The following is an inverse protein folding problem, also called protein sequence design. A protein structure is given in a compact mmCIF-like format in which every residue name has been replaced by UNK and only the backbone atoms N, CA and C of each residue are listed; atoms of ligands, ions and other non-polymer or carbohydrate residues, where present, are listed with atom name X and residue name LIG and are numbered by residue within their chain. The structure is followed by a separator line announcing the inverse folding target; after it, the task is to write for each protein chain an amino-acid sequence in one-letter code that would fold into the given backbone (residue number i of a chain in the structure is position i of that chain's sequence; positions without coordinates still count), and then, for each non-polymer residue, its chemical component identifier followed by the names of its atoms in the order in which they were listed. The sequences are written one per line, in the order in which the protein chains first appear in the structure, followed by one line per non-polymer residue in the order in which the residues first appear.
data_IF_718497646853
#
_entry.id   IF_718497646853
#
_cell.length_a   1.000
_cell.length_b   1.000
_cell.length_c   1.000
_cell.angle_alpha   90.00
_cell.angle_beta   90.00
_cell.angle_gamma   90.00
#
_symmetry.space_group_name_H-M   'P 1'
#
loop_
_entity.id
_entity.type
_entity.pdbx_description
1 polymer ?
#
# COMPACT_ATOMS: atom_id res chain seq x y z
N UNK A 1 -24.11 19.78 -13.78
CA UNK A 1 -23.15 19.54 -15.13
C UNK A 1 -22.00 20.71 -14.87
N UNK A 2 -22.70 21.91 -14.83
CA UNK A 2 -21.81 23.42 -15.00
C UNK A 2 -20.88 23.50 -13.43
N UNK A 3 -22.23 22.88 -12.06
CA UNK A 3 -21.36 22.86 -11.10
C UNK A 3 -20.35 21.90 -10.68
N UNK A 4 -20.55 20.62 -11.48
CA UNK A 4 -19.67 19.54 -11.13
C UNK A 4 -18.36 19.50 -12.23
N UNK A 5 -18.31 20.21 -13.41
CA UNK A 5 -17.55 19.85 -14.43
C UNK A 5 -16.96 20.97 -14.72
N UNK A 6 -17.54 22.59 -14.01
CA UNK A 6 -17.24 23.77 -14.85
C UNK A 6 -17.55 23.55 -16.39
N UNK A 7 -18.68 23.38 -17.13
CA UNK A 7 -19.15 22.65 -18.37
C UNK A 7 -20.33 23.31 -18.59
N UNK A 8 -20.81 23.98 -19.30
CA UNK A 8 -21.98 24.27 -20.38
C UNK A 8 -22.12 23.71 -21.25
N UNK A 9 -23.39 22.77 -20.87
CA UNK A 9 -23.54 21.80 -22.65
C UNK A 9 -24.36 22.60 -23.29
N UNK A 10 -24.32 22.93 -24.84
CA UNK A 10 -24.94 23.43 -26.13
C UNK A 10 -26.18 22.45 -26.50
N UNK A 11 -27.38 22.73 -26.90
CA UNK A 11 -28.27 21.93 -27.17
C UNK A 11 -27.83 21.17 -28.40
N UNK A 12 -28.21 19.63 -28.31
CA UNK A 12 -28.59 18.74 -29.42
C UNK A 12 -28.51 19.31 -30.59
N UNK A 13 -28.09 18.86 -31.19
CA UNK A 13 -28.43 18.80 -33.36
C UNK A 13 -28.44 18.21 -33.89
N UNK A 14 -29.24 17.48 -34.64
CA UNK A 14 -29.36 16.45 -35.37
C UNK A 14 -29.31 16.59 -36.73
N UNK A 15 -28.13 16.04 -37.39
CA UNK A 15 -27.75 16.15 -38.63
C UNK A 15 -28.16 14.82 -39.40
N UNK A 16 -29.40 15.52 -40.01
CA UNK A 16 -30.28 14.57 -40.73
C UNK A 16 -29.21 13.95 -42.28
N UNK A 17 -28.64 14.55 -42.75
CA UNK A 17 -27.82 13.72 -44.14
C UNK A 17 -26.69 12.31 -43.41
N UNK A 18 -26.43 12.55 -42.11
CA UNK A 18 -25.23 10.88 -41.15
C UNK A 18 -26.84 10.30 -40.37
N UNK A 19 -27.69 10.68 -40.21
CA UNK A 19 -28.91 10.23 -39.36
C UNK A 19 -27.88 10.07 -38.08
N UNK A 20 -27.21 11.55 -37.78
CA UNK A 20 -26.60 11.07 -36.22
C UNK A 20 -26.94 12.46 -35.50
N UNK A 21 -27.34 12.51 -34.20
CA UNK A 21 -27.14 13.53 -33.00
C UNK A 21 -25.71 13.97 -32.51
N UNK A 22 -25.16 15.32 -32.96
CA UNK A 22 -24.11 15.83 -32.49
C UNK A 22 -24.11 16.56 -31.27
N UNK A 23 -23.34 16.87 -30.55
CA UNK A 23 -23.57 17.79 -28.75
C UNK A 23 -22.20 18.37 -28.62
N UNK A 24 -22.27 19.78 -28.00
CA UNK A 24 -21.25 20.29 -27.83
C UNK A 24 -21.32 20.72 -26.33
N UNK A 25 -20.30 20.97 -25.56
CA UNK A 25 -20.02 21.66 -24.46
C UNK A 25 -18.42 22.91 -24.77
N UNK A 26 -18.73 23.56 -23.71
CA UNK A 26 -17.67 24.68 -23.29
C UNK A 26 -17.10 25.07 -22.14
N UNK A 27 -16.23 24.89 -21.76
CA UNK A 27 -15.34 25.04 -20.23
C UNK A 27 -15.71 26.41 -19.94
N UNK A 28 -15.68 26.37 -18.55
CA UNK A 28 -15.97 27.78 -17.96
C UNK A 28 -14.53 28.66 -17.74
N UNK A 29 -13.54 27.82 -18.15
CA UNK A 29 -12.32 28.38 -18.20
C UNK A 29 -11.94 28.95 -19.49
N UNK A 30 -12.45 28.68 -20.63
CA UNK A 30 -12.21 28.74 -22.19
C UNK A 30 -13.45 28.72 -22.94
N UNK A 31 -13.83 29.67 -23.71
CA UNK A 31 -14.96 29.47 -24.74
C UNK A 31 -14.48 28.50 -26.07
N UNK A 32 -13.66 27.53 -25.98
CA UNK A 32 -13.82 26.61 -26.73
C UNK A 32 -14.59 25.91 -26.92
N UNK A 33 -15.06 26.00 -27.89
CA UNK A 33 -16.51 24.91 -28.44
C UNK A 33 -15.95 23.18 -28.62
N UNK A 34 -16.01 22.66 -27.76
CA UNK A 34 -15.75 21.20 -27.94
C UNK A 34 -16.98 20.09 -28.13
N UNK A 35 -16.50 19.09 -28.96
CA UNK A 35 -17.44 17.86 -29.07
C UNK A 35 -17.40 17.09 -28.02
N UNK A 36 -18.56 16.93 -27.98
CA UNK A 36 -19.17 15.81 -26.57
C UNK A 36 -18.18 15.09 -26.15
N UNK A 37 -18.34 14.53 -27.24
CA UNK A 37 -17.53 12.76 -27.37
C UNK A 37 -15.58 13.05 -27.33
N UNK A 38 -15.39 14.58 -26.89
CA UNK A 38 -13.82 14.40 -26.34
C UNK A 38 -13.41 14.93 -24.92
N UNK A 39 -14.91 14.75 -24.36
CA UNK A 39 -14.86 14.99 -22.83
C UNK A 39 -14.24 14.19 -22.23
N UNK A 40 -13.84 14.10 -21.31
CA UNK A 40 -13.44 13.25 -20.02
C UNK A 40 -14.76 12.04 -19.57
N UNK A 41 -14.18 10.47 -19.60
CA UNK A 41 -15.01 9.87 -19.00
C UNK A 41 -16.40 9.53 -18.31
N UNK A 42 -15.48 10.46 -17.31
CA UNK A 42 -16.42 11.08 -15.77
C UNK A 42 -17.54 11.36 -16.31
N UNK A 43 -17.36 12.55 -17.06
CA UNK A 43 -18.46 13.85 -17.14
C UNK A 43 -19.69 13.14 -18.26
N UNK A 44 -18.92 12.05 -19.41
CA UNK A 44 -19.76 11.52 -20.42
C UNK A 44 -20.58 9.95 -19.29
N UNK A 45 -20.45 9.90 -18.36
CA UNK A 45 -20.91 8.62 -17.80
C UNK A 45 -21.66 9.67 -16.14
N UNK A 46 -21.53 10.37 -16.05
CA UNK A 46 -22.48 11.50 -15.51
C UNK A 46 -23.78 12.06 -15.70
N UNK A 47 -23.42 12.38 -17.07
CA UNK A 47 -24.26 12.77 -18.19
C UNK A 47 -25.32 11.44 -18.63
N UNK A 48 -24.79 10.62 -18.69
CA UNK A 48 -25.40 9.42 -19.44
C UNK A 48 -26.56 9.12 -18.08
N UNK A 49 -25.83 8.75 -17.09
CA UNK A 49 -26.93 8.37 -15.48
C UNK A 49 -27.74 9.53 -15.24
N UNK A 50 -27.40 11.06 -15.40
CA UNK A 50 -28.86 12.14 -15.32
C UNK A 50 -30.00 11.97 -16.01
N UNK A 51 -29.19 11.81 -17.85
CA UNK A 51 -30.11 11.82 -18.56
C UNK A 51 -31.29 10.94 -18.36
N UNK A 52 -30.91 9.71 -18.01
CA UNK A 52 -31.65 8.29 -17.66
C UNK A 52 -32.31 8.73 -16.63
N UNK A 53 -32.17 9.20 -15.58
CA UNK A 53 -33.17 9.67 -14.19
C UNK A 53 -34.21 10.67 -14.75
N UNK A 54 -33.90 11.69 -15.90
CA UNK A 54 -34.50 12.52 -15.78
C UNK A 54 -35.84 11.98 -17.02
N UNK A 55 -35.40 11.68 -18.16
CA UNK A 55 -35.56 10.81 -18.98
C UNK A 55 -36.89 9.79 -18.64
N UNK A 56 -36.50 9.04 -17.90
CA UNK A 56 -37.18 7.94 -16.52
C UNK A 56 -37.81 7.84 -14.91
N UNK A 57 -38.88 9.32 -14.37
CA UNK A 57 -39.20 9.07 -13.45
C UNK A 57 -40.16 7.71 -13.28
N UNK A 58 -39.60 7.34 -11.74
CA UNK A 58 -40.09 6.31 -11.11
C UNK A 58 -39.40 4.97 -11.48
N UNK A 59 -38.43 5.06 -12.06
CA UNK A 59 -37.83 3.96 -12.74
C UNK A 59 -36.39 3.34 -11.66
N UNK A 60 -36.58 1.80 -11.54
CA UNK A 60 -35.62 1.54 -10.69
C UNK A 60 -34.07 1.32 -11.40
N UNK A 61 -33.21 2.19 -10.83
CA UNK A 61 -31.70 1.84 -11.30
C UNK A 61 -30.54 0.91 -10.94
N UNK A 62 -29.95 0.01 -11.84
CA UNK A 62 -29.17 -0.57 -11.29
C UNK A 62 -27.91 -0.18 -11.99
N UNK A 63 -26.90 0.22 -11.08
CA UNK A 63 -25.54 0.41 -11.25
C UNK A 63 -24.26 -0.19 -10.79
N UNK A 64 -23.71 -0.21 -11.77
CA UNK A 64 -22.21 -0.60 -11.82
C UNK A 64 -20.83 0.28 -11.81
N UNK A 65 -20.27 0.19 -10.90
CA UNK A 65 -19.01 0.97 -10.78
C UNK A 65 -20.05 2.92 -11.16
N UNK A 66 -20.60 3.08 -10.79
CA UNK A 66 -21.41 4.78 -11.17
C UNK A 66 -20.52 5.65 -11.15
N UNK A 67 -19.21 5.65 -10.14
CA UNK A 67 -18.21 6.39 -10.18
C UNK A 67 -17.06 6.21 -10.30
N UNK A 68 -16.97 5.08 -11.11
CA UNK A 68 -15.53 4.75 -12.14
C UNK A 68 -15.21 6.23 -12.52
N UNK A 69 -13.87 6.40 -12.84
CA UNK A 69 -13.30 7.40 -13.12
C UNK A 69 -13.39 8.82 -13.18
N UNK A 70 -13.90 9.15 -12.48
CA UNK A 70 -14.15 10.12 -11.16
C UNK A 70 -12.87 10.49 -10.29
N UNK A 71 -12.55 11.53 -10.57
CA UNK A 71 -12.03 11.59 -9.11
C UNK A 71 -12.70 11.96 -7.42
N UNK A 72 -11.94 11.51 -6.58
CA UNK A 72 -12.73 11.03 -5.03
C UNK A 72 -13.65 12.33 -4.69
N UNK A 73 -13.33 13.80 -4.63
CA UNK A 73 -14.02 14.57 -4.47
C UNK A 73 -15.91 15.03 -5.27
N UNK A 74 -15.70 13.96 -7.02
CA UNK A 74 -16.24 14.20 -7.45
C UNK A 74 -17.26 12.91 -7.56
N UNK A 75 -16.65 12.23 -7.01
CA UNK A 75 -17.38 10.24 -6.61
C UNK A 75 -18.48 10.83 -5.82
N UNK A 76 -17.98 11.45 -4.43
CA UNK A 76 -19.10 12.08 -3.80
C UNK A 76 -19.88 13.40 -3.74
N UNK A 77 -19.25 14.08 -5.05
CA UNK A 77 -20.18 14.93 -5.52
C UNK A 77 -21.34 14.49 -6.32
N UNK A 78 -20.59 13.88 -7.19
CA UNK A 78 -21.77 12.73 -7.95
C UNK A 78 -23.19 11.83 -7.63
N UNK A 79 -22.31 10.88 -6.10
CA UNK A 79 -23.41 10.18 -5.63
C UNK A 79 -24.74 10.73 -4.73
N UNK A 80 -24.14 12.48 -4.34
CA UNK A 80 -25.08 13.16 -3.95
C UNK A 80 -26.02 13.79 -4.64
N UNK A 81 -25.61 14.16 -5.80
CA UNK A 81 -26.69 14.80 -7.07
C UNK A 81 -27.24 13.82 -7.66
N UNK A 82 -26.58 12.30 -7.57
CA UNK A 82 -27.54 11.15 -8.39
C UNK A 82 -28.85 10.84 -7.00
N UNK A 83 -28.57 10.73 -5.82
CA UNK A 83 -29.45 10.74 -4.60
C UNK A 83 -30.40 11.62 -5.04
N UNK A 84 -29.93 13.25 -4.78
CA UNK A 84 -30.90 14.03 -5.00
C UNK A 84 -32.16 13.98 -5.88
N UNK A 85 -31.36 13.95 -6.83
CA UNK A 85 -32.44 13.59 -8.69
C UNK A 85 -33.31 12.53 -8.24
N UNK A 86 -32.42 11.27 -7.89
CA UNK A 86 -33.96 10.45 -7.56
C UNK A 86 -34.58 10.16 -6.83
N UNK A 87 -34.18 11.00 -5.42
CA UNK A 87 -35.49 11.39 -4.41
C UNK A 87 -37.01 12.21 -5.57
N UNK A 88 -35.96 13.29 -6.00
CA UNK A 88 -37.28 14.29 -6.62
C UNK A 88 -37.73 13.88 -7.74
N UNK A 89 -37.25 12.60 -8.58
CA UNK A 89 -37.68 11.85 -9.52
C UNK A 89 -38.87 11.06 -9.09
N UNK A 90 -38.60 10.38 -8.06
CA UNK A 90 -39.33 9.10 -6.99
C UNK A 90 -38.65 8.24 -7.75
N UNK A 91 -37.26 7.99 -8.44
CA UNK A 91 -36.61 6.98 -8.31
C UNK A 91 -36.00 6.19 -7.36
N UNK A 92 -35.55 4.73 -8.14
CA UNK A 92 -35.17 3.99 -6.85
C UNK A 92 -33.48 3.95 -7.62
N UNK A 93 -32.39 3.87 -6.95
CA UNK A 93 -31.10 3.81 -7.06
C UNK A 93 -31.07 2.63 -6.17
N UNK A 94 -30.17 1.31 -7.34
CA UNK A 94 -29.11 0.32 -6.60
C UNK A 94 -28.12 0.26 -7.20
N UNK A 95 -26.60 0.39 -6.16
CA UNK A 95 -25.51 0.97 -7.08
C UNK A 95 -24.60 -0.36 -6.17
N UNK A 96 -23.65 -0.70 -7.47
CA UNK A 96 -22.32 -1.53 -6.67
C UNK A 96 -21.29 -0.43 -6.71
N UNK A 97 -20.51 -0.44 -5.77
CA UNK A 97 -19.17 0.32 -5.51
C UNK A 97 -18.03 -0.04 -4.82
N UNK A 98 -16.90 0.18 -5.12
CA UNK A 98 -15.58 -0.54 -4.68
C UNK A 98 -15.01 1.52 -3.44
N UNK A 99 -15.59 2.41 -4.28
CA UNK A 99 -15.33 3.70 -3.09
C UNK A 99 -15.43 3.42 -1.74
N UNK A 100 -14.86 3.75 -1.17
CA UNK A 100 -14.72 3.87 0.14
C UNK A 100 -15.64 5.08 0.71
N UNK A 101 -15.08 6.09 -0.12
CA UNK A 101 -15.94 7.81 -0.07
C UNK A 101 -17.40 7.23 -0.48
N UNK A 102 -18.26 6.97 -1.39
CA UNK A 102 -19.56 6.89 -1.56
C UNK A 102 -20.00 5.82 -0.32
N UNK A 103 -19.35 4.79 0.14
CA UNK A 103 -19.46 3.10 1.18
C UNK A 103 -19.67 4.07 1.97
N UNK A 104 -18.70 5.44 2.74
CA UNK A 104 -19.00 5.96 4.09
C UNK A 104 -20.00 7.07 3.82
N UNK A 105 -20.34 7.81 2.84
CA UNK A 105 -21.28 9.08 2.45
C UNK A 105 -22.66 8.30 2.49
N UNK A 106 -22.83 7.22 2.14
CA UNK A 106 -23.98 6.05 2.11
C UNK A 106 -24.43 5.36 3.58
N UNK A 107 -22.96 5.12 4.13
CA UNK A 107 -23.35 4.68 5.51
C UNK A 107 -24.16 5.30 6.54
N UNK A 108 -24.72 6.54 6.54
CA UNK A 108 -24.72 7.38 7.19
C UNK A 108 -26.44 7.75 6.78
N UNK A 109 -26.92 7.52 5.52
CA UNK A 109 -28.16 8.06 4.72
C UNK A 109 -28.33 7.06 4.13
N UNK A 110 -28.21 6.03 3.51
CA UNK A 110 -28.88 4.76 2.72
C UNK A 110 -28.30 3.54 3.12
N UNK A 111 -29.18 2.59 2.38
CA UNK A 111 -29.00 1.25 3.16
C UNK A 111 -28.13 0.75 1.94
N UNK A 112 -26.61 -0.03 3.37
CA UNK A 112 -25.60 -0.45 2.75
C UNK A 112 -25.56 -1.63 2.87
N UNK A 113 -25.61 -2.28 2.05
CA UNK A 113 -25.08 -3.98 2.21
C UNK A 113 -23.69 -4.17 1.82
N UNK A 114 -22.84 -4.87 2.64
CA UNK A 114 -21.58 -4.97 2.85
C UNK A 114 -21.60 -7.10 2.28
N UNK A 115 -20.89 -6.79 1.55
CA UNK A 115 -20.86 -8.20 0.35
C UNK A 115 -19.06 -9.47 1.26
N UNK A 116 -18.72 -8.48 2.36
CA UNK A 116 -17.37 -8.65 3.73
C UNK A 116 -17.82 -9.81 4.32
N UNK A 117 -17.60 -10.93 3.81
CA UNK A 117 -17.79 -11.98 4.44
C UNK A 117 -19.29 -12.95 4.21
N UNK A 118 -20.33 -12.71 4.75
CA UNK A 118 -21.38 -12.56 4.51
C UNK A 118 -22.32 -11.61 4.21
N UNK A 119 -23.32 -11.32 3.15
CA UNK A 119 -23.83 -10.10 2.60
C UNK A 119 -24.43 -9.39 3.91
N UNK A 120 -24.32 -8.82 4.23
CA UNK A 120 -24.99 -8.29 5.25
C UNK A 120 -25.10 -6.71 5.50
N UNK A 121 -26.73 -5.91 5.84
CA UNK A 121 -26.96 -5.02 6.07
C UNK A 121 -25.73 -3.70 7.11
N UNK A 122 -25.04 -2.86 6.48
CA UNK A 122 -24.11 -2.26 7.88
C UNK A 122 -24.79 -1.46 8.80
N UNK A 123 -26.18 -1.28 8.39
CA UNK A 123 -27.13 -0.95 9.77
C UNK A 123 -27.88 -1.46 11.04
N UNK A 124 -27.50 -3.23 10.45
CA UNK A 124 -27.96 -4.14 11.43
C UNK A 124 -27.22 -4.92 12.33
N UNK A 125 -25.62 -4.79 12.37
CA UNK A 125 -25.11 -5.02 13.68
C UNK A 125 -24.79 -4.09 14.43
N UNK A 126 -24.50 -4.12 15.86
CA UNK A 126 -24.21 -3.06 16.85
C UNK A 126 -23.04 -2.33 16.28
N UNK A 127 -22.92 -1.19 16.87
CA UNK A 127 -22.08 -0.09 16.80
C UNK A 127 -20.60 -0.56 17.01
N UNK A 128 -20.54 -1.58 17.29
CA UNK A 128 -18.80 -2.04 17.41
C UNK A 128 -18.15 -2.73 15.97
N UNK A 129 -18.81 -3.43 15.23
CA UNK A 129 -18.80 -3.46 13.74
C UNK A 129 -19.10 -2.50 12.76
N UNK A 130 -19.41 -1.52 13.15
CA UNK A 130 -19.64 -0.28 12.58
C UNK A 130 -18.31 0.56 12.79
N UNK A 131 -17.75 0.50 14.17
CA UNK A 131 -16.78 1.60 14.38
C UNK A 131 -15.65 0.30 13.72
N UNK A 132 -15.48 -0.50 13.75
CA UNK A 132 -14.71 -1.15 13.24
C UNK A 132 -14.51 -1.31 12.03
N UNK A 133 -15.63 -1.11 11.07
CA UNK A 133 -15.41 -0.82 9.78
C UNK A 133 -15.23 0.23 9.59
N UNK A 134 -15.61 1.72 10.03
CA UNK A 134 -15.08 2.99 10.12
C UNK A 134 -13.54 3.21 10.83
N UNK A 135 -12.87 1.99 11.07
CA UNK A 135 -11.39 2.51 11.51
C UNK A 135 -11.09 1.75 10.44
N UNK A 136 -11.11 0.29 9.82
CA UNK A 136 -10.70 -0.09 8.74
C UNK A 136 -11.75 -0.04 8.09
N UNK A 137 -10.83 0.47 6.62
CA UNK A 137 -11.57 0.64 5.52
C UNK A 137 -12.11 -0.76 4.67
N UNK A 138 -13.06 -0.40 3.65
CA UNK A 138 -13.63 -1.78 3.05
C UNK A 138 -12.28 -2.42 2.05
N UNK A 139 -11.40 -1.73 1.39
CA UNK A 139 -10.46 -2.42 0.63
C UNK A 139 -9.26 -3.56 1.55
N UNK A 140 -9.23 -2.69 2.86
CA UNK A 140 -8.54 -4.07 3.59
C UNK A 140 -9.36 -5.29 3.64
N UNK A 141 -10.49 -5.35 3.90
CA UNK A 141 -11.43 -6.43 3.71
C UNK A 141 -11.26 -6.90 2.81
N UNK A 142 -11.43 -6.59 1.56
CA UNK A 142 -11.61 -7.03 0.40
C UNK A 142 -9.65 -7.83 0.08
N UNK A 143 -8.79 -7.00 0.30
CA UNK A 143 -7.79 -7.42 0.34
C UNK A 143 -7.32 -8.59 1.02
N UNK A 144 -7.81 -8.65 2.34
CA UNK A 144 -8.18 -9.64 3.54
C UNK A 144 -9.15 -11.04 2.47
N UNK A 145 -10.01 -10.89 2.30
CA UNK A 145 -10.78 -11.87 1.57
C UNK A 145 -9.97 -12.42 0.31
N UNK A 146 -9.21 -11.72 -0.88
CA UNK A 146 -8.45 -12.36 -2.07
C UNK A 146 -7.74 -12.88 -1.89
N UNK A 147 -6.49 -12.75 -0.63
CA UNK A 147 -5.26 -12.96 -0.32
C UNK A 147 -5.17 -14.24 0.69
N UNK A 148 -6.52 -13.99 1.71
CA UNK A 148 -6.51 -14.92 2.65
C UNK A 148 -5.74 -15.28 3.94
N UNK A 149 -4.78 -14.16 4.28
CA UNK A 149 -3.12 -13.58 4.43
C UNK A 149 -3.26 -12.26 4.54
N UNK A 150 -2.81 -12.39 5.75
CA UNK A 150 -1.93 -11.24 6.11
C UNK A 150 -1.02 -10.76 6.57
N UNK A 151 0.69 -9.37 6.20
CA UNK A 151 1.43 -9.78 7.10
C UNK A 151 1.69 -8.26 7.74
N UNK A 152 1.85 -8.15 9.18
CA UNK A 152 2.59 -6.81 9.83
C UNK A 152 3.75 -6.87 9.62
N UNK A 153 4.37 -5.43 9.41
CA UNK A 153 5.68 -5.05 9.46
C UNK A 153 5.68 -3.54 10.10
N UNK A 154 7.04 -3.73 10.30
CA UNK A 154 7.45 -2.11 10.91
C UNK A 154 7.11 -1.02 9.07
N UNK A 155 7.85 -1.03 8.30
CA UNK A 155 7.92 -0.55 7.49
C UNK A 155 7.81 -1.15 5.68
N UNK A 156 7.95 -0.28 5.10
CA UNK A 156 8.07 -0.71 3.33
C UNK A 156 9.30 -1.49 2.99
N UNK A 157 10.50 -1.02 3.77
CA UNK A 157 11.63 -0.88 3.92
C UNK A 157 11.89 -2.68 4.29
N UNK A 158 11.37 -3.22 5.45
CA UNK A 158 11.23 -4.44 5.75
C UNK A 158 11.04 -5.64 4.97
N UNK A 159 9.70 -5.38 4.23
CA UNK A 159 9.26 -5.82 2.64
C UNK A 159 10.12 -5.94 1.96
N UNK A 160 10.75 -5.20 1.38
CA UNK A 160 11.93 -4.86 0.49
C UNK A 160 12.99 -5.84 0.69
N UNK A 161 13.44 -5.78 1.91
CA UNK A 161 14.84 -6.53 2.69
C UNK A 161 14.01 -8.28 2.65
N UNK A 162 13.12 -8.65 3.05
CA UNK A 162 12.34 -10.18 3.09
C UNK A 162 12.53 -10.26 1.37
N UNK A 163 11.67 -9.52 0.33
CA UNK A 163 11.75 -9.99 -1.02
C UNK A 163 13.59 -9.76 -1.38
N UNK A 164 14.52 -9.31 -0.70
CA UNK A 164 15.41 -9.40 -1.58
C UNK A 164 16.01 -10.97 -0.86
N UNK A 165 16.39 -10.87 0.63
CA UNK A 165 16.65 -12.32 1.00
C UNK A 165 16.00 -13.86 0.60
N UNK A 166 14.75 -13.61 0.21
CA UNK A 166 13.57 -14.95 -0.43
C UNK A 166 14.42 -15.39 -1.99
N UNK A 167 14.61 -13.78 -2.30
CA UNK A 167 15.49 -14.17 -3.91
C UNK A 167 16.87 -14.72 -4.03
N UNK A 168 17.87 -14.24 -3.27
CA UNK A 168 19.17 -14.22 -2.83
C UNK A 168 18.98 -16.06 -2.25
N UNK A 169 18.07 -16.58 -1.67
CA UNK A 169 18.05 -17.80 -1.04
C UNK A 169 17.28 -18.67 -1.95
N UNK A 170 16.55 -17.83 -3.20
CA UNK A 170 15.52 -19.06 -3.81
C UNK A 170 14.84 -19.52 -3.10
N UNK A 171 13.97 -18.88 -1.77
CA UNK A 171 13.01 -19.10 -0.76
C UNK A 171 11.27 -19.50 -1.37
N UNK A 172 10.79 -20.49 -0.99
CA UNK A 172 9.27 -20.62 -1.58
C UNK A 172 8.29 -19.39 -0.92
N UNK A 173 8.83 -18.62 0.15
CA UNK A 173 7.97 -17.08 0.41
C UNK A 173 8.59 -15.95 -0.46
N UNK A 174 8.88 -16.57 -2.04
CA UNK A 174 9.62 -15.18 -2.50
C UNK A 174 7.87 -14.76 -3.38
N UNK A 175 7.34 -16.09 -4.15
CA UNK A 175 6.10 -16.14 -4.35
C UNK A 175 4.97 -15.55 -3.75
N UNK A 176 4.95 -15.95 -2.42
CA UNK A 176 3.78 -15.01 -0.87
C UNK A 176 4.42 -13.28 -1.14
N UNK A 177 5.31 -13.22 -0.87
CA UNK A 177 6.19 -11.95 -0.87
C UNK A 177 6.03 -10.85 -1.79
N UNK A 178 6.07 -11.45 -3.04
CA UNK A 178 5.87 -10.53 -4.46
C UNK A 178 4.47 -9.24 -4.29
N UNK A 179 2.96 -10.15 -3.95
CA UNK A 179 1.66 -9.19 -3.91
C UNK A 179 1.42 -9.47 -2.79
N UNK A 180 1.67 -9.48 -1.38
CA UNK A 180 0.83 -9.81 0.04
C UNK A 180 0.11 -8.67 0.40
N UNK A 181 -0.73 -9.01 1.03
CA UNK A 181 -1.94 -7.63 1.76
C UNK A 181 -0.36 -7.44 3.05
N UNK A 182 0.22 -6.45 2.77
CA UNK A 182 1.32 -6.68 3.83
C UNK A 182 0.62 -4.93 4.56
N UNK A 183 0.76 -5.03 6.00
CA UNK A 183 0.09 -3.83 6.49
C UNK A 183 1.05 -3.41 7.50
N UNK A 184 1.81 -2.20 7.40
CA UNK A 184 2.97 -1.25 8.24
C UNK A 184 2.53 -0.78 9.29
N UNK A 185 2.59 -1.19 10.35
CA UNK A 185 2.24 -1.04 11.74
C UNK A 185 3.39 -0.50 12.65
N UNK A 186 4.83 0.05 12.10
CA UNK A 186 5.94 0.37 13.22
C UNK A 186 6.43 -0.51 14.03
N UNK A 187 6.95 -0.24 14.52
CA UNK A 187 7.14 -1.19 15.64
C UNK A 187 5.88 -1.30 17.20
N UNK A 188 4.90 -1.41 16.50
CA UNK A 188 4.00 -1.35 17.58
C UNK A 188 2.55 -2.28 17.46
N UNK A 189 3.28 -3.92 18.31
CA UNK A 189 2.51 -4.83 18.17
C UNK A 189 0.71 -4.65 18.39
N UNK A 190 0.08 -3.60 19.34
CA UNK A 190 -0.97 -3.62 19.44
C UNK A 190 -1.79 -2.84 18.07
N UNK A 191 -1.13 -1.88 17.47
CA UNK A 191 -1.70 -1.36 15.93
C UNK A 191 -1.74 -2.98 14.87
N UNK A 192 -0.82 -4.29 14.89
CA UNK A 192 -1.26 -5.01 14.31
C UNK A 192 -2.43 -5.92 14.89
N UNK A 193 -2.58 -6.22 16.00
CA UNK A 193 -3.91 -6.98 16.49
C UNK A 193 -5.26 -5.93 16.45
N UNK A 194 -5.20 -4.81 16.54
CA UNK A 194 -6.50 -4.29 16.62
C UNK A 194 -6.89 -4.58 14.98
N UNK A 195 -6.00 -4.43 13.76
CA UNK A 195 -6.06 -4.27 12.58
C UNK A 195 -6.74 -5.98 12.33
N UNK A 196 -5.79 -7.23 12.71
CA UNK A 196 -6.15 -8.32 12.74
C UNK A 196 -7.25 -8.60 12.98
N UNK A 197 -7.88 -8.71 14.33
CA UNK A 197 -8.52 -8.87 14.91
C UNK A 197 -10.20 -8.58 14.86
N UNK A 198 -10.43 -6.86 14.31
CA UNK A 198 -11.01 -6.42 13.70
C UNK A 198 -11.30 -6.86 12.09
N UNK A 199 -10.64 -7.20 11.35
CA UNK A 199 -10.66 -7.89 10.10
C UNK A 199 -11.38 -9.46 10.53
N UNK A 200 -10.80 -10.19 11.55
CA UNK A 200 -11.59 -11.30 11.60
C UNK A 200 -12.89 -11.45 11.63
N UNK A 201 -12.93 -10.23 12.77
CA UNK A 201 -14.64 -10.03 13.03
C UNK A 201 -15.56 -10.36 11.84
N UNK A 202 -15.54 -10.10 10.20
CA UNK A 202 -15.92 -10.49 9.04
C UNK A 202 -15.39 -11.51 8.22
N UNK A 203 -13.79 -12.04 8.51
CA UNK A 203 -13.03 -12.97 8.02
C UNK A 203 -12.64 -14.02 9.38
N UNK A 204 -13.21 -14.91 10.00
CA UNK A 204 -12.98 -15.72 11.47
C UNK A 204 -12.17 -17.02 10.50
N UNK A 205 -11.33 -17.28 9.12
CA UNK A 205 -10.18 -18.09 8.55
C UNK A 205 -8.92 -17.14 8.36
N UNK A 206 -9.15 -16.07 8.72
CA UNK A 206 -8.23 -14.97 8.35
C UNK A 206 -6.48 -15.13 8.58
N UNK A 207 -6.08 -15.86 8.60
CA UNK A 207 -4.01 -15.94 8.82
C UNK A 207 -3.48 -14.33 9.11
N UNK A 208 -2.23 -14.84 9.70
CA UNK A 208 -2.17 -13.79 10.01
C UNK A 208 -0.60 -13.73 10.75
N UNK A 209 0.20 -12.95 9.96
CA UNK A 209 2.18 -13.13 10.76
C UNK A 209 2.59 -11.42 10.89
N UNK A 210 2.60 -11.07 11.96
CA UNK A 210 3.83 -10.03 12.35
C UNK A 210 4.67 -9.74 12.96
N UNK A 211 5.97 -9.35 12.04
CA UNK A 211 7.45 -9.36 11.96
C UNK A 211 7.99 -7.97 12.51
N UNK A 212 8.31 -7.86 14.16
CA UNK A 212 8.89 -6.50 14.47
C UNK A 212 10.30 -6.67 15.06
N UNK A 213 10.57 -5.99 15.21
CA UNK A 213 12.56 -5.65 15.64
C UNK A 213 12.22 -5.92 16.95
N UNK A 214 13.68 -6.10 17.58
CA UNK A 214 13.55 -6.77 18.99
C UNK A 214 12.78 -6.18 20.06
N UNK A 215 11.74 -6.83 20.78
CA UNK A 215 10.84 -6.20 21.51
C UNK A 215 10.85 -6.25 22.70
N UNK A 216 11.33 -5.27 23.87
CA UNK A 216 11.19 -5.04 24.83
C UNK A 216 10.83 -6.93 25.90
N UNK A 217 9.49 -7.18 24.95
CA UNK A 217 8.58 -8.31 26.14
C UNK A 217 8.65 -9.13 25.03
N UNK A 218 8.56 -10.06 24.92
CA UNK A 218 8.11 -11.23 24.12
C UNK A 218 6.46 -11.36 23.73
N UNK A 219 6.05 -11.60 22.60
CA UNK A 219 4.89 -11.58 22.09
C UNK A 219 4.16 -12.90 23.07
N UNK A 220 3.14 -12.26 23.22
CA UNK A 220 2.17 -13.83 23.28
C UNK A 220 2.24 -14.98 22.68
N UNK A 221 2.21 -16.29 22.75
CA UNK A 221 2.45 -17.50 22.02
C UNK A 221 0.67 -17.92 21.89
N UNK A 222 0.57 -18.84 20.97
CA UNK A 222 -0.59 -19.45 20.56
C UNK A 222 -1.65 -18.74 20.32
N UNK A 223 -1.64 -17.22 19.87
CA UNK A 223 -2.60 -16.50 19.56
C UNK A 223 -3.08 -16.95 17.76
N UNK A 224 -4.38 -16.37 17.33
CA UNK A 224 -4.58 -16.31 16.42
C UNK A 224 -3.09 -15.57 14.88
N UNK A 225 -2.98 -14.77 15.91
CA UNK A 225 -2.52 -13.80 14.87
C UNK A 225 -0.20 -13.91 15.32
N UNK A 226 -0.20 -14.72 14.49
CA UNK A 226 1.72 -15.09 14.49
C UNK A 226 2.79 -14.37 14.97
N UNK A 227 2.60 -13.53 16.36
CA UNK A 227 3.33 -12.91 16.30
C UNK A 227 4.94 -13.05 16.35
N UNK A 228 6.06 -12.70 16.11
CA UNK A 228 7.43 -13.03 15.79
C UNK A 228 8.68 -11.88 15.62
N UNK A 229 9.71 -12.02 16.17
CA UNK A 229 10.27 -10.55 16.63
C UNK A 229 11.73 -10.79 16.50
N UNK A 230 12.58 -9.95 15.73
CA UNK A 230 14.23 -10.46 15.43
C UNK A 230 14.88 -10.31 16.70
N UNK A 231 15.92 -11.33 17.04
CA UNK A 231 16.89 -11.67 17.77
C UNK A 231 17.88 -10.60 17.63
N UNK A 232 18.52 -10.23 16.25
CA UNK A 232 18.90 -8.89 16.67
C UNK A 232 17.83 -7.26 16.96
N UNK A 233 18.37 -6.20 17.22
CA UNK A 233 18.47 -5.19 17.35
C UNK A 233 16.55 -4.78 16.08
N UNK A 234 17.31 -5.02 14.96
CA UNK A 234 16.46 -4.64 14.32
C UNK A 234 17.08 -5.39 12.94
N UNK A 235 16.24 -5.09 11.41
CA UNK A 235 16.17 -6.07 10.24
C UNK A 235 17.72 -5.83 9.91
N UNK A 236 18.15 -4.89 10.04
CA UNK A 236 18.81 -3.54 9.26
C UNK A 236 20.48 -4.75 9.50
N UNK A 237 20.46 -5.14 10.96
CA UNK A 237 21.88 -5.78 11.52
C UNK A 237 21.88 -7.34 10.68
N UNK A 238 21.33 -7.97 10.05
CA UNK A 238 21.19 -8.87 8.97
C UNK A 238 22.12 -8.77 7.40
N UNK A 239 21.99 -7.48 7.33
CA UNK A 239 22.46 -6.76 5.94
C UNK A 239 23.72 -6.07 6.40
N UNK A 240 23.94 -5.66 7.48
CA UNK A 240 25.09 -4.93 8.34
C UNK A 240 26.28 -5.39 8.62
N UNK A 241 26.87 -5.83 7.04
CA UNK A 241 28.13 -6.74 7.01
C UNK A 241 29.48 -6.10 6.37
N UNK A 242 30.60 -5.70 7.11
CA UNK A 242 31.37 -5.29 6.25
C UNK A 242 31.81 -5.56 4.87
N UNK A 243 31.77 -7.16 4.68
CA UNK A 243 31.79 -7.36 3.37
C UNK A 243 30.72 -6.80 2.12
N UNK A 244 29.41 -6.69 2.73
CA UNK A 244 28.78 -6.25 2.04
C UNK A 244 28.62 -4.46 2.16
N UNK A 245 28.92 -3.80 2.99
CA UNK A 245 29.27 -2.14 2.50
C UNK A 245 30.62 -2.32 1.67
N UNK A 246 31.23 -3.01 1.87
CA UNK A 246 32.79 -2.85 0.64
C UNK A 246 32.16 -3.18 -0.48
N UNK A 247 31.67 -4.37 -0.85
CA UNK A 247 30.64 -4.57 -2.05
C UNK A 247 29.72 -3.41 -2.18
N UNK A 248 29.37 -3.05 -1.60
CA UNK A 248 28.44 -1.90 -2.21
C UNK A 248 29.41 -0.51 -2.74
N UNK A 249 30.85 -0.76 -2.60
CA UNK A 249 31.45 0.71 -2.35
C UNK A 249 32.45 0.50 -3.81
N UNK A 250 32.37 -1.02 -3.93
CA UNK A 250 33.32 -1.51 -5.54
C UNK A 250 32.10 -1.52 -6.64
N UNK A 251 30.87 -1.61 -6.05
CA UNK A 251 30.05 -1.69 -7.36
C UNK A 251 28.52 -1.06 -6.72
N UNK A 252 28.43 0.07 -6.95
CA UNK A 252 27.27 1.30 -6.60
C UNK A 252 26.39 0.43 -7.65
N UNK A 253 25.48 0.73 -7.29
CA UNK A 253 23.90 0.38 -8.53
C UNK A 253 23.64 1.52 -9.06
N UNK A 254 23.82 2.75 -8.91
CA UNK A 254 23.67 3.37 -9.60
C UNK A 254 24.85 3.71 -10.79
N UNK A 255 26.04 3.11 -10.49
CA UNK A 255 27.06 2.83 -12.29
C UNK A 255 26.81 2.38 -13.08
N UNK A 256 26.42 2.71 -14.09
CA UNK A 256 25.93 1.99 -15.06
C UNK A 256 27.26 2.61 -16.70
N UNK A 257 27.68 1.62 -16.87
CA UNK A 257 28.73 0.96 -16.89
C UNK A 257 29.36 1.06 -15.85
N UNK A 258 29.81 0.19 -14.83
CA UNK A 258 30.54 -0.15 -13.89
C UNK A 258 31.96 0.33 -14.09
N UNK A 259 32.53 1.75 -13.84
CA UNK A 259 33.76 2.16 -14.13
C UNK A 259 34.31 1.38 -13.16
N UNK A 260 35.44 0.92 -13.52
CA UNK A 260 36.44 0.02 -12.35
C UNK A 260 38.04 1.03 -11.79
N UNK A 261 38.01 1.99 -12.87
CA UNK A 261 38.96 2.83 -12.26
C UNK A 261 38.47 3.46 -11.21
N UNK A 262 37.53 3.64 -10.55
CA UNK A 262 37.12 4.14 -8.94
C UNK A 262 36.92 3.57 -8.14
N UNK A 263 36.71 2.11 -8.47
CA UNK A 263 36.61 0.75 -7.06
C UNK A 263 37.26 0.80 -6.35
N UNK A 264 38.62 1.08 -6.16
CA UNK A 264 39.65 0.73 -5.14
C UNK A 264 39.48 2.25 -3.96
N UNK A 265 39.73 3.54 -4.61
CA UNK A 265 39.19 4.48 -3.77
C UNK A 265 37.99 4.75 -3.20
N UNK A 266 37.00 3.88 -4.00
CA UNK A 266 35.51 3.99 -3.14
C UNK A 266 35.33 3.35 -1.88
N UNK A 267 36.14 1.54 -2.47
CA UNK A 267 36.39 0.59 -1.34
C UNK A 267 37.38 1.62 -0.21
N UNK A 268 38.27 1.87 -0.60
CA UNK A 268 38.67 2.60 0.75
C UNK A 268 38.84 3.64 1.25
N UNK A 269 37.62 4.44 0.67
CA UNK A 269 36.91 5.46 1.19
C UNK A 269 35.86 4.97 2.34
N UNK A 270 35.34 3.96 2.04
CA UNK A 270 34.15 3.17 2.60
C UNK A 270 34.92 2.21 4.10
N UNK A 271 35.81 1.55 3.85
CA UNK A 271 37.00 1.53 4.73
C UNK A 271 37.45 2.13 5.92
N UNK A 272 37.92 3.11 5.10
CA UNK A 272 38.20 4.88 6.39
C UNK A 272 36.98 4.99 7.05
N UNK A 273 35.50 5.19 6.59
CA UNK A 273 34.62 5.44 6.97
C UNK A 273 33.85 4.79 8.02
N UNK A 274 34.05 3.48 7.70
CA UNK A 274 33.89 2.42 8.92
C UNK A 274 34.65 2.58 9.82
N UNK A 275 35.61 2.72 9.85
CA UNK A 275 36.69 3.14 11.17
C UNK A 275 36.39 3.83 11.91
N UNK A 276 36.05 5.19 11.26
CA UNK A 276 36.31 6.26 11.94
C UNK A 276 34.88 6.61 13.00
N UNK A 277 33.67 5.73 11.92
CA UNK A 277 32.84 5.60 12.90
C UNK A 277 32.25 4.75 14.01
N UNK A 278 32.97 3.47 13.82
CA UNK A 278 33.60 2.51 14.31
C UNK A 278 34.09 2.92 15.87
N UNK A 279 35.13 4.08 15.65
CA UNK A 279 35.87 4.72 16.67
C UNK A 279 35.25 5.70 17.02
N UNK A 280 34.32 6.31 16.94
CA UNK A 280 33.16 7.50 17.14
C UNK A 280 32.22 6.40 17.86
N UNK A 281 31.51 5.58 17.67
CA UNK A 281 31.00 4.69 17.92
C UNK A 281 31.01 4.73 19.64
N UNK A 282 32.62 3.75 19.63
CA UNK A 282 33.14 3.35 20.60
C UNK A 282 33.46 4.64 21.95
N UNK A 283 34.12 5.49 21.49
CA UNK A 283 34.28 6.99 21.87
C UNK A 283 32.97 7.41 22.82
N UNK A 284 31.92 7.06 22.25
CA UNK A 284 30.28 7.81 22.57
C UNK A 284 29.86 6.47 23.47
N UNK A 285 30.12 5.56 24.26
CA UNK A 285 30.26 4.15 24.85
C UNK A 285 28.85 3.96 24.16
N UNK A 286 28.87 3.63 22.99
CA UNK A 286 27.20 3.23 22.12
C UNK A 286 28.02 1.79 21.71
N UNK A 287 27.17 0.60 21.51
CA UNK A 287 26.97 -0.44 20.65
C UNK A 287 28.04 -0.54 19.85
N UNK A 288 28.89 -1.14 19.40
CA UNK A 288 30.00 -1.52 18.21
C UNK A 288 29.24 -1.56 16.63
N UNK A 289 29.41 -1.15 15.35
CA UNK A 289 29.17 -1.45 14.50
C UNK A 289 28.86 -3.23 14.37
N UNK A 290 28.55 -3.74 13.84
CA UNK A 290 28.22 -5.23 13.45
C UNK A 290 27.82 -6.27 14.40
N UNK A 291 27.41 -5.55 15.96
CA UNK A 291 26.79 -6.16 17.28
C UNK A 291 25.11 -5.92 16.58
N UNK A 292 25.13 -7.29 17.41
CA UNK A 292 23.60 -7.54 17.56
C UNK A 292 22.69 -6.50 18.08
N UNK A 293 23.11 -5.99 19.05
CA UNK A 293 22.67 -4.84 19.71
C UNK A 293 22.43 -3.64 19.28
N UNK A 294 23.22 -2.88 18.54
CA UNK A 294 23.14 -1.92 17.62
C UNK A 294 21.73 -1.07 16.88
N UNK A 295 21.68 -0.11 17.19
CA UNK A 295 20.47 0.12 16.29
C UNK A 295 20.95 0.68 14.89
N UNK A 296 21.38 -0.25 14.01
CA UNK A 296 22.26 -0.13 12.82
C UNK A 296 22.07 0.43 12.26
N UNK A 297 20.74 0.52 11.79
CA UNK A 297 20.34 1.96 10.84
C UNK A 297 20.60 3.26 11.39
N UNK A 298 20.06 4.14 12.43
CA UNK A 298 20.23 5.07 12.86
C UNK A 298 21.50 5.50 13.78
N UNK A 299 22.20 4.31 14.20
CA UNK A 299 23.48 4.51 14.94
C UNK A 299 24.72 4.76 14.22
N UNK A 300 24.71 3.72 13.01
CA UNK A 300 25.91 3.09 11.91
C UNK A 300 25.64 3.55 10.53
N UNK A 301 24.46 3.30 9.98
CA UNK A 301 24.40 3.23 8.36
C UNK A 301 24.03 4.94 7.87
N UNK A 302 23.06 5.29 8.90
CA UNK A 302 22.61 6.47 8.57
C UNK A 302 23.76 7.18 8.62
N UNK A 303 25.05 7.73 9.92
CA UNK A 303 25.79 8.45 10.05
C UNK A 303 27.49 7.85 8.82
N UNK A 304 27.63 6.39 8.58
CA UNK A 304 28.38 5.99 7.46
C UNK A 304 27.89 6.63 6.23
N UNK A 305 27.09 6.25 5.57
CA UNK A 305 26.27 6.66 4.45
C UNK A 305 27.23 8.33 4.18
N UNK A 306 26.40 8.99 4.86
CA UNK A 306 26.26 10.61 4.98
C UNK A 306 28.03 11.08 4.51
N UNK A 307 28.42 10.38 5.58
CA UNK A 307 30.21 10.80 5.65
C UNK A 307 30.78 9.98 4.63
N UNK A 308 30.85 8.82 3.85
CA UNK A 308 31.25 8.16 3.01
C UNK A 308 30.65 8.94 1.14
N UNK A 309 29.25 9.49 0.98
CA UNK A 309 29.23 10.34 0.43
C UNK A 309 29.53 11.63 0.30
N UNK A 310 29.88 12.35 1.26
CA UNK A 310 30.52 13.67 1.49
C UNK A 310 31.99 13.90 1.33
N UNK A 311 32.81 12.35 1.39
CA UNK A 311 33.87 12.49 1.48
C UNK A 311 34.50 12.21 0.15
N UNK A 312 33.43 11.30 -0.72
CA UNK A 312 33.64 11.13 -1.90
C UNK A 312 33.04 12.97 -3.19
N UNK A 313 32.42 13.53 -2.34
CA UNK A 313 31.85 14.92 -2.83
C UNK A 313 31.02 14.41 -3.84
N UNK A 314 29.92 13.86 -3.24
CA UNK A 314 28.47 13.11 -3.96
C UNK A 314 27.12 13.70 -2.74
N UNK A 315 26.09 13.85 -3.91
CA UNK A 315 25.06 13.77 -2.93
C UNK A 315 24.64 12.11 -1.90
N UNK A 316 23.92 12.29 -1.08
CA UNK A 316 23.69 10.92 -0.30
C UNK A 316 22.92 10.36 -1.24
N UNK A 317 23.51 8.95 -1.76
CA UNK A 317 22.42 8.26 -2.60
C UNK A 317 21.52 7.30 -1.70
N UNK A 318 21.92 6.61 -0.29
CA UNK A 318 21.84 5.94 0.47
C UNK A 318 20.92 6.68 1.68
N UNK A 319 19.53 6.70 2.02
CA UNK A 319 18.57 6.78 2.57
C UNK A 319 18.18 5.30 2.96
N UNK A 320 17.96 5.41 4.56
CA UNK A 320 16.97 4.04 5.31
C UNK A 320 15.91 3.97 4.49
N UNK A 321 15.60 4.32 3.34
CA UNK A 321 14.36 3.63 2.47
C UNK A 321 15.17 2.78 1.12
N UNK A 322 16.75 3.26 1.22
CA UNK A 322 17.37 2.45 0.13
C UNK A 322 18.37 1.01 0.62
N UNK A 323 18.01 0.81 2.24
CA UNK A 323 19.09 -0.14 2.56
C UNK A 323 18.56 -1.92 2.43
N UNK A 324 17.20 -2.21 1.68
CA UNK A 324 17.27 -3.15 0.94
C UNK A 324 18.37 -3.69 -0.14
N UNK A 325 18.78 -2.31 -0.97
CA UNK A 325 19.80 -2.53 -1.91
C UNK A 325 20.90 -3.32 -1.17
N UNK A 326 21.48 -3.04 -0.06
CA UNK A 326 22.47 -3.79 0.88
C UNK A 326 22.14 -5.57 1.72
N UNK A 327 20.70 -5.95 1.82
CA UNK A 327 20.66 -6.92 1.63
C UNK A 327 20.15 -7.95 0.03
N UNK A 328 20.48 -7.30 -0.77
CA UNK A 328 20.90 -8.21 -2.65
C UNK A 328 22.17 -8.47 -2.79
N UNK A 329 22.86 -7.60 -1.71
CA UNK A 329 25.18 -7.77 -1.48
C UNK A 329 25.06 -8.61 -0.64
N UNK A 330 24.18 -9.37 0.32
CA UNK A 330 24.34 -9.92 1.57
C UNK A 330 24.31 -11.65 0.92
N UNK A 331 26.03 -12.18 0.84
CA UNK A 331 26.24 -13.60 0.28
C UNK A 331 25.57 -14.44 0.80
N UNK A 332 24.78 -15.45 0.47
CA UNK A 332 24.28 -16.63 0.83
C UNK A 332 24.64 -17.15 2.02
N UNK A 333 26.07 -17.57 2.21
CA UNK A 333 26.58 -18.30 2.99
C UNK A 333 26.60 -16.79 4.47
N UNK A 334 26.67 -15.91 4.21
CA UNK A 334 26.18 -14.78 5.26
C UNK A 334 24.92 -14.65 6.28
N UNK A 335 23.99 -14.74 4.69
CA UNK A 335 22.48 -14.74 5.63
C UNK A 335 21.98 -15.59 6.66
N UNK A 336 21.88 -15.41 7.85
CA UNK A 336 21.19 -15.63 9.17
C UNK A 336 20.10 -17.06 8.95
N UNK A 337 20.74 -18.07 9.89
CA UNK A 337 19.61 -18.90 9.88
C UNK A 337 18.35 -18.53 9.81
N UNK A 338 18.44 -17.67 11.05
CA UNK A 338 16.65 -17.49 11.86
C UNK A 338 16.02 -16.08 10.84
N UNK A 339 16.80 -15.62 9.24
CA UNK A 339 15.91 -14.76 7.73
C UNK A 339 15.68 -16.36 8.00
N UNK A 340 16.45 -17.11 7.12
CA UNK A 340 15.55 -18.52 6.79
C UNK A 340 14.42 -19.04 7.46
N UNK A 341 14.80 -18.93 9.13
CA UNK A 341 13.61 -19.29 10.00
C UNK A 341 11.61 -18.13 9.86
N UNK A 342 12.63 -17.26 9.83
CA UNK A 342 11.56 -16.18 9.35
C UNK A 342 10.56 -16.33 8.07
N UNK A 343 11.59 -16.64 7.11
CA UNK A 343 10.40 -16.51 5.53
C UNK A 343 10.10 -17.93 5.67
N UNK A 344 10.55 -19.30 6.50
CA UNK A 344 9.81 -20.31 6.88
C UNK A 344 8.53 -19.84 7.60
N UNK A 345 8.33 -19.59 8.30
CA UNK A 345 7.33 -18.55 9.15
C UNK A 345 6.25 -17.95 8.33
N UNK A 346 6.82 -17.11 7.41
CA UNK A 346 5.72 -16.33 6.53
C UNK A 346 4.84 -17.59 5.50
N UNK A 347 6.11 -18.24 5.09
CA UNK A 347 5.38 -19.56 3.65
C UNK A 347 4.23 -20.37 4.44
N UNK A 348 4.76 -20.39 5.82
CA UNK A 348 3.59 -21.71 5.96
C UNK A 348 2.36 -20.98 7.00
N UNK A 349 2.41 -19.44 7.29
CA UNK A 349 1.52 -18.69 7.62
C UNK A 349 0.28 -18.34 6.24
N UNK A 350 0.95 -18.16 5.23
CA UNK A 350 0.58 -17.60 3.92
C UNK A 350 -0.26 -19.37 3.11
N UNK A 351 0.59 -20.33 3.64
CA UNK A 351 0.13 -21.63 3.00
C UNK A 351 -1.26 -21.84 3.90
N UNK A 352 -1.19 -21.31 5.47
CA UNK A 352 -2.66 -21.43 5.44
C UNK A 352 -3.71 -20.82 5.46
N UNK A 353 -3.68 -19.94 4.68
CA UNK A 353 -4.44 -19.06 4.00
C UNK A 353 -5.88 -19.60 3.22
N UNK A 354 -6.94 -19.21 3.22
CA UNK A 354 -8.15 -19.94 2.95
C UNK A 354 -8.70 -18.51 2.36
N UNK A 355 -7.93 -18.30 0.52
CA UNK A 355 -8.89 -17.33 -0.18
C UNK A 355 -10.16 -17.44 -0.54
N UNK A 356 -11.31 -16.35 -0.28
CA UNK A 356 -13.03 -16.68 -1.03
C UNK A 356 -12.14 -16.94 -2.52
N UNK A 357 -12.72 -18.34 -2.61
CA UNK A 357 -12.94 -17.96 -3.95
C UNK A 357 -13.45 -16.92 -5.02
N UNK A 358 -12.91 -16.25 -6.14
CA UNK A 358 -13.40 -14.91 -6.73
C UNK A 358 -14.87 -15.84 -7.98
N UNK A 359 -15.81 -15.82 -7.56
CA UNK A 359 -17.38 -16.17 -8.60
C UNK A 359 -16.75 -16.08 -9.43
#
# INVERSE_FOLDING_TARGET
VDRLFGTRLDPPVYIAERGEITMTYRESQSDAQLDLSSSGRGLQQTLLLLAYLYSHPGAALLLDEPDAHLEILRQSQTYQVLTDIAEEQGSQIIAASHSEVILNEAADRDMVISFVGRPHRVDDRGTQTRKALKAIGYEQYYLAEQTGWVIYLEGSTDLAILRAFAETLNHPSRERLERPFAHYVENQPQRARDHFYGLREALPSLSGMALFDRLEQDPPQGTALLEATWRRREIENYLCYPEVLLAYAERPPYERPPAPLFADHRRKTMEDCIADISAALVALGKAKPFTDDIKASDEFLDPLFRRYFETLGLPNLMQKTDYHVLARLVPRELISPEVVEKLGAIEETARKARPVESV
#
